data_IF_774874373053
#
_entry.id   IF_774874373053
#
_cell.length_a   1.000
_cell.length_b   1.000
_cell.length_c   1.000
_cell.angle_alpha   90.00
_cell.angle_beta   90.00
_cell.angle_gamma   90.00
#
_symmetry.space_group_name_H-M   'P 1'
#
loop_
_entity.id
_entity.type
_entity.pdbx_description
1 polymer ?
#
# COMPACT_ATOMS: atom_id res chain seq x y z
N UNK A 1 0.58 -33.23 3.31
CA UNK A 1 0.00 -32.50 3.67
C UNK A 1 -0.84 -33.12 5.22
N UNK A 2 -0.27 -32.89 6.67
CA UNK A 2 -1.10 -33.47 7.76
C UNK A 2 -2.41 -32.30 7.60
N UNK A 3 -3.52 -33.19 8.28
CA UNK A 3 -5.04 -32.17 8.19
C UNK A 3 -5.48 -33.07 9.25
N UNK A 4 -6.49 -31.97 10.37
CA UNK A 4 -7.28 -32.42 10.79
C UNK A 4 -8.39 -32.88 9.94
N UNK A 5 -9.51 -34.22 10.79
CA UNK A 5 -9.94 -35.23 10.46
C UNK A 5 -11.33 -34.32 9.68
N UNK A 6 -11.79 -33.23 9.80
CA UNK A 6 -13.10 -32.47 9.25
C UNK A 6 -12.70 -31.62 7.90
N UNK A 7 -11.27 -31.33 7.33
CA UNK A 7 -10.78 -30.46 6.49
C UNK A 7 -10.89 -31.40 5.06
N UNK A 8 -10.92 -30.81 4.21
CA UNK A 8 -11.49 -31.65 2.51
C UNK A 8 -10.01 -32.17 2.78
N UNK A 9 -9.94 -33.39 1.55
CA UNK A 9 -8.73 -33.81 1.11
C UNK A 9 -7.71 -33.07 -0.24
N UNK A 10 -9.22 -31.71 -0.87
CA UNK A 10 -9.11 -31.00 -2.11
C UNK A 10 -8.50 -29.87 -1.77
N UNK A 11 -7.60 -29.19 -2.09
CA UNK A 11 -7.26 -27.68 -2.17
C UNK A 11 -8.34 -26.93 -2.96
N UNK A 12 -8.76 -25.68 -1.91
CA UNK A 12 -7.64 -25.13 -1.28
C UNK A 12 -8.21 -25.60 0.39
N UNK A 13 -9.25 -26.25 0.29
CA UNK A 13 -9.94 -26.84 1.58
C UNK A 13 -9.36 -27.76 2.55
N UNK A 14 -8.14 -28.65 2.02
CA UNK A 14 -6.76 -29.27 2.98
C UNK A 14 -5.95 -28.27 3.08
N UNK A 15 -5.85 -27.04 2.92
CA UNK A 15 -4.74 -26.16 4.00
C UNK A 15 -5.86 -25.12 4.85
N UNK A 16 -7.20 -25.58 5.11
CA UNK A 16 -7.55 -24.56 5.89
C UNK A 16 -7.95 -25.51 6.86
N UNK A 17 -7.71 -25.03 7.38
CA UNK A 17 -7.58 -26.06 8.91
C UNK A 17 -8.62 -25.75 10.03
N UNK A 18 -9.11 -26.29 10.80
CA UNK A 18 -10.36 -25.43 11.52
C UNK A 18 -11.14 -24.52 11.05
N UNK A 19 -11.70 -23.87 12.00
CA UNK A 19 -13.12 -22.92 11.82
C UNK A 19 -12.67 -22.09 11.28
N UNK A 20 -13.27 -21.45 9.67
CA UNK A 20 -13.47 -20.47 8.85
C UNK A 20 -13.45 -19.29 9.59
N UNK A 21 -12.60 -17.80 9.23
CA UNK A 21 -12.88 -16.69 10.25
C UNK A 21 -13.93 -16.05 9.02
N UNK A 22 -15.20 -16.53 9.43
CA UNK A 22 -16.13 -15.85 8.07
C UNK A 22 -16.66 -14.87 8.25
N UNK A 23 -16.40 -14.26 9.35
CA UNK A 23 -16.74 -12.60 9.36
C UNK A 23 -15.33 -11.94 8.77
N UNK A 24 -14.36 -12.19 8.43
CA UNK A 24 -13.10 -11.67 8.03
C UNK A 24 -13.29 -11.95 6.32
N UNK A 25 -13.72 -13.29 6.55
CA UNK A 25 -14.13 -13.56 4.77
C UNK A 25 -15.24 -12.39 4.10
N UNK A 26 -16.43 -12.23 4.53
CA UNK A 26 -17.58 -11.26 4.50
C UNK A 26 -16.98 -9.93 4.35
N UNK A 27 -15.68 -9.82 5.18
CA UNK A 27 -15.45 -8.32 5.16
C UNK A 27 -14.03 -7.89 3.87
N UNK A 28 -13.51 -8.96 4.01
CA UNK A 28 -12.58 -9.16 2.38
C UNK A 28 -13.56 -9.30 1.30
N UNK A 29 -15.08 -9.54 1.17
CA UNK A 29 -15.88 -9.49 0.03
C UNK A 29 -16.47 -8.08 -0.26
N UNK A 30 -16.57 -6.99 1.06
CA UNK A 30 -17.00 -5.65 0.80
C UNK A 30 -16.31 -5.40 0.69
N UNK A 31 -14.50 -4.84 0.80
CA UNK A 31 -13.70 -4.42 -0.03
C UNK A 31 -13.42 -5.06 -1.78
N UNK A 32 -13.61 -6.04 -2.09
CA UNK A 32 -13.98 -6.16 -3.69
C UNK A 32 -15.10 -5.57 -4.16
N UNK A 33 -16.40 -5.46 -3.64
CA UNK A 33 -17.73 -4.66 -3.81
C UNK A 33 -17.32 -3.13 -3.95
N UNK A 34 -16.42 -3.03 -2.93
CA UNK A 34 -15.91 -1.31 -2.86
C UNK A 34 -15.20 -1.08 -4.05
N UNK A 35 -13.62 -1.57 -4.50
CA UNK A 35 -12.96 -1.83 -5.54
C UNK A 35 -13.84 -2.20 -7.10
N UNK A 36 -14.99 -2.57 -7.11
CA UNK A 36 -15.71 -2.76 -7.92
C UNK A 36 -16.49 -1.88 -8.36
N UNK A 37 -16.84 -0.98 -7.18
CA UNK A 37 -17.96 0.11 -7.02
C UNK A 37 -16.74 1.67 -7.52
N UNK A 38 -15.61 1.40 -7.39
CA UNK A 38 -14.70 2.32 -7.84
C UNK A 38 -14.38 2.30 -9.53
N UNK A 39 -14.55 0.86 -9.85
CA UNK A 39 -13.91 0.59 -11.27
C UNK A 39 -15.44 0.66 -12.14
N UNK A 40 -16.56 0.42 -11.52
CA UNK A 40 -17.75 0.66 -12.68
C UNK A 40 -18.40 2.51 -11.84
N UNK A 41 -17.52 3.28 -11.54
CA UNK A 41 -18.15 4.62 -11.29
C UNK A 41 -17.38 5.78 -11.19
N UNK A 42 -15.88 5.16 -10.85
CA UNK A 42 -14.92 6.17 -10.93
C UNK A 42 -13.30 6.15 -11.94
N UNK A 43 -13.38 4.93 -12.80
CA UNK A 43 -12.26 4.35 -13.47
C UNK A 43 -13.22 3.99 -14.54
N UNK A 44 -14.29 4.50 -15.40
CA UNK A 44 -14.73 4.13 -16.47
C UNK A 44 -13.75 4.52 -17.71
N UNK A 45 -12.80 5.44 -17.26
CA UNK A 45 -12.00 5.52 -18.67
C UNK A 45 -11.06 4.64 -18.11
N UNK A 46 -10.24 3.75 -17.66
CA UNK A 46 -9.41 2.76 -17.61
C UNK A 46 -10.05 1.77 -17.79
N UNK A 47 -11.05 1.35 -17.97
CA UNK A 47 -11.99 0.25 -18.59
C UNK A 47 -11.45 -0.29 -19.90
N UNK A 48 -10.52 0.88 -20.47
CA UNK A 48 -10.79 0.69 -21.58
C UNK A 48 -8.92 -0.10 -21.76
N UNK A 49 -8.24 0.22 -20.80
CA UNK A 49 -7.34 -0.45 -20.59
C UNK A 49 -6.63 -1.86 -20.61
N UNK A 50 -8.31 -2.84 -20.22
CA UNK A 50 -8.44 -3.87 -20.04
C UNK A 50 -9.66 -4.40 -21.02
N UNK A 51 -9.84 -4.34 -22.09
CA UNK A 51 -10.36 -5.06 -23.16
C UNK A 51 -10.33 -6.80 -23.13
N UNK A 52 -9.62 -7.52 -22.83
CA UNK A 52 -9.27 -9.09 -22.38
C UNK A 52 -10.18 -9.62 -20.88
N UNK A 53 -10.53 -8.52 -20.44
CA UNK A 53 -11.13 -8.80 -18.92
C UNK A 53 -12.76 -8.03 -19.09
N UNK A 54 -13.74 -8.70 -18.29
CA UNK A 54 -14.88 -8.38 -17.70
C UNK A 54 -15.62 -8.60 -16.80
N UNK A 55 -16.81 -7.93 -16.33
CA UNK A 55 -17.40 -8.23 -15.28
C UNK A 55 -16.36 -7.88 -14.24
N UNK A 56 -17.23 -8.06 -13.26
CA UNK A 56 -16.03 -7.86 -11.50
C UNK A 56 -14.48 -7.82 -11.76
N UNK A 57 -13.88 -8.60 -12.65
CA UNK A 57 -12.27 -8.48 -13.19
C UNK A 57 -12.08 -7.22 -13.69
N UNK A 58 -12.62 -7.02 -14.68
CA UNK A 58 -12.19 -5.72 -15.12
C UNK A 58 -12.46 -4.69 -14.11
N UNK A 59 -13.33 -4.87 -13.30
CA UNK A 59 -14.06 -3.27 -12.87
C UNK A 59 -12.52 -3.33 -11.75
N UNK A 60 -12.52 -4.32 -11.23
CA UNK A 60 -10.86 -4.54 -10.28
C UNK A 60 -9.82 -3.57 -10.83
N UNK A 61 -9.46 -4.26 -11.91
CA UNK A 61 -8.36 -3.52 -12.79
C UNK A 61 -8.22 -2.36 -12.72
N UNK A 62 -9.44 -2.06 -13.30
CA UNK A 62 -9.73 -0.34 -13.83
C UNK A 62 -9.52 0.79 -12.48
N UNK A 63 -9.95 0.10 -11.08
CA UNK A 63 -10.02 0.73 -9.82
C UNK A 63 -8.63 1.27 -9.28
N UNK A 64 -7.73 -0.07 -9.61
CA UNK A 64 -6.57 -0.07 -9.35
C UNK A 64 -5.82 0.65 -10.08
N UNK A 65 -5.98 1.24 -11.36
CA UNK A 65 -5.21 1.89 -12.28
C UNK A 65 -5.81 3.42 -12.01
N UNK A 66 -7.25 3.35 -11.39
CA UNK A 66 -7.68 4.78 -11.18
C UNK A 66 -6.98 5.33 -9.39
N UNK A 67 -6.69 4.31 -8.58
CA UNK A 67 -6.82 4.56 -7.66
C UNK A 67 -5.09 4.99 -7.65
N UNK A 68 -4.11 4.18 -8.96
CA UNK A 68 -2.60 4.93 -8.93
C UNK A 68 -2.44 5.68 -9.24
N UNK A 69 -3.26 6.26 -10.43
CA UNK A 69 -3.06 7.34 -11.11
C UNK A 69 -2.89 8.78 -10.17
N UNK A 70 -4.23 8.36 -8.92
CA UNK A 70 -4.79 9.59 -8.16
C UNK A 70 -3.87 9.93 -7.31
N UNK A 71 -3.25 8.35 -6.82
CA UNK A 71 -1.46 8.45 -6.13
C UNK A 71 -0.96 8.92 -6.27
N UNK A 72 -0.56 8.95 -7.81
CA UNK A 72 0.48 9.41 -8.45
C UNK A 72 0.55 11.11 -8.18
N UNK A 73 -0.20 11.74 -8.24
CA UNK A 73 -0.75 12.95 -7.86
C UNK A 73 -0.34 13.51 -6.21
N UNK A 74 -0.93 12.63 -5.39
CA UNK A 74 -0.34 13.10 -4.10
C UNK A 74 1.03 12.94 -3.68
N UNK A 75 1.25 11.85 -4.53
CA UNK A 75 3.11 11.88 -4.10
C UNK A 75 4.07 12.33 -4.94
N UNK A 76 3.34 13.47 -6.12
CA UNK A 76 4.16 14.34 -6.34
C UNK A 76 4.28 15.47 -5.57
N UNK A 77 3.00 15.72 -4.90
CA UNK A 77 2.59 16.93 -4.31
C UNK A 77 3.77 16.71 -3.03
N UNK A 78 3.39 15.60 -2.42
CA UNK A 78 4.38 15.30 -0.97
C UNK A 78 5.55 15.40 -0.86
N UNK A 79 6.36 14.88 -2.00
CA UNK A 79 7.27 14.55 -2.08
C UNK A 79 8.14 15.38 -2.56
N UNK A 80 7.80 16.59 -3.23
CA UNK A 80 8.20 18.06 -4.13
C UNK A 80 7.85 18.72 -2.41
N UNK A 81 7.10 18.64 -1.70
CA UNK A 81 6.75 19.39 -0.13
C UNK A 81 8.24 19.11 0.59
N UNK A 82 8.20 17.45 0.66
CA UNK A 82 9.43 17.08 1.79
C UNK A 82 11.04 17.77 0.80
N UNK A 83 10.96 17.82 -0.28
CA UNK A 83 12.40 17.93 -0.60
C UNK A 83 12.83 19.44 -0.87
N UNK A 84 11.69 20.31 -0.63
CA UNK A 84 12.31 21.60 -0.42
C UNK A 84 12.84 21.64 1.45
N UNK A 85 12.30 20.88 2.01
CA UNK A 85 12.06 21.27 3.94
C UNK A 85 14.14 20.72 4.06
N UNK A 86 14.58 22.00 4.22
CA UNK A 86 16.05 21.87 4.52
C UNK A 86 16.65 20.81 5.37
N UNK A 87 17.81 19.92 4.69
CA UNK A 87 17.82 18.84 5.48
C UNK A 87 16.85 17.35 5.78
N UNK A 88 15.63 17.55 4.89
CA UNK A 88 15.13 16.07 4.50
C UNK A 88 15.76 15.46 3.95
N UNK A 89 15.38 13.96 3.85
CA UNK A 89 16.45 13.43 2.63
C UNK A 89 15.13 12.01 2.42
N UNK A 90 14.51 11.84 1.18
CA UNK A 90 13.68 11.12 1.14
C UNK A 90 14.13 9.61 0.58
N UNK A 91 13.83 8.82 1.08
CA UNK A 91 14.31 7.48 0.43
C UNK A 91 14.18 7.22 -0.45
N UNK A 92 14.06 6.45 -1.22
CA UNK A 92 14.10 5.58 -2.59
C UNK A 92 14.17 6.32 -3.76
N UNK A 93 12.93 6.18 -5.21
CA UNK A 93 12.55 6.87 -5.99
C UNK A 93 12.40 8.34 -5.88
N UNK A 94 12.48 9.63 -6.27
CA UNK A 94 12.14 10.79 -5.96
C UNK A 94 12.86 11.73 -6.92
N UNK A 95 12.71 11.78 -8.16
CA UNK A 95 12.56 11.93 -9.39
C UNK A 95 11.67 11.59 -10.14
N UNK A 96 10.42 12.64 -10.26
CA UNK A 96 8.75 12.85 -10.85
C UNK A 96 8.84 12.07 -12.01
N UNK A 97 9.97 11.87 -12.82
CA UNK A 97 10.00 11.39 -14.14
C UNK A 97 10.01 9.22 -14.44
N UNK A 98 10.02 9.15 -12.78
CA UNK A 98 10.64 7.81 -12.30
C UNK A 98 8.84 7.24 -11.41
N UNK A 99 8.32 8.52 -11.41
CA UNK A 99 6.81 7.88 -10.47
C UNK A 99 5.97 6.57 -10.60
N UNK A 100 5.88 7.12 -12.02
CA UNK A 100 5.40 5.05 -12.71
C UNK A 100 6.20 3.60 -12.00
N UNK A 101 7.03 4.09 -11.69
CA UNK A 101 7.59 2.63 -10.38
C UNK A 101 7.50 2.87 -9.14
N UNK A 102 6.93 3.76 -8.37
CA UNK A 102 6.70 4.05 -6.85
C UNK A 102 5.54 3.49 -6.78
N UNK A 103 5.85 3.12 -5.39
CA UNK A 103 4.34 3.16 -4.27
C UNK A 103 3.92 4.50 -3.53
N UNK A 104 2.94 4.39 -2.95
CA UNK A 104 2.46 5.97 -2.55
C UNK A 104 2.95 6.13 -1.13
N UNK A 105 3.74 5.04 -0.65
CA UNK A 105 4.29 4.58 0.47
C UNK A 105 5.93 5.88 0.85
N UNK A 106 5.91 6.69 1.40
CA UNK A 106 7.20 7.77 1.52
C UNK A 106 7.91 7.66 2.54
N UNK A 107 9.12 6.76 2.51
CA UNK A 107 9.99 7.30 4.16
C UNK A 107 11.22 8.33 3.53
N UNK A 108 11.48 8.90 4.93
CA UNK A 108 12.57 10.14 4.55
C UNK A 108 13.37 10.06 5.92
N UNK A 109 14.28 10.81 6.00
CA UNK A 109 15.11 11.13 7.66
C UNK A 109 15.34 12.67 7.97
N UNK A 110 15.72 13.46 8.32
CA UNK A 110 16.18 14.32 8.73
C UNK A 110 16.94 14.81 9.40
N UNK A 111 18.45 15.27 9.09
CA UNK A 111 19.50 15.71 9.18
C UNK A 111 19.49 15.77 11.09
N UNK A 112 20.11 14.91 11.78
CA UNK A 112 20.03 15.29 13.09
C UNK A 112 19.08 15.44 13.74
N UNK A 113 18.43 14.64 13.79
CA UNK A 113 16.98 14.64 13.98
C UNK A 113 16.31 13.33 13.82
N UNK A 114 16.02 12.73 15.32
CA UNK A 114 15.68 11.30 15.86
C UNK A 114 14.07 11.21 14.51
N UNK A 115 13.94 10.44 14.20
CA UNK A 115 12.65 9.71 13.88
C UNK A 115 11.36 9.71 14.72
N UNK A 116 11.87 8.97 15.76
CA UNK A 116 10.13 9.09 16.84
C UNK A 116 10.12 10.49 16.94
N UNK A 117 11.07 11.39 17.25
CA UNK A 117 10.37 12.64 18.08
C UNK A 117 9.85 13.24 16.84
N UNK A 118 10.33 13.00 15.63
CA UNK A 118 9.57 13.47 14.50
C UNK A 118 8.17 13.30 14.70
N UNK A 119 8.31 11.86 14.47
CA UNK A 119 6.65 11.04 14.56
C UNK A 119 5.78 11.63 15.70
N UNK A 120 6.21 12.01 16.95
CA UNK A 120 5.69 12.83 18.25
C UNK A 120 5.11 13.73 17.98
N UNK A 121 5.79 15.07 17.37
CA UNK A 121 5.73 16.02 16.78
C UNK A 121 4.56 16.28 16.11
N UNK A 122 4.45 15.36 14.68
CA UNK A 122 3.78 15.09 13.99
C UNK A 122 2.34 14.82 14.11
N UNK A 123 2.08 13.51 15.01
CA UNK A 123 0.86 12.91 16.28
C UNK A 123 0.26 14.18 16.98
N UNK A 124 1.16 15.19 17.55
CA UNK A 124 0.30 16.27 18.50
C UNK A 124 0.13 17.05 17.23
N UNK A 125 -0.20 16.99 16.20
CA UNK A 125 -0.79 18.07 14.94
C UNK A 125 -1.85 17.21 14.63
N UNK A 126 -1.82 16.42 15.02
CA UNK A 126 -2.79 15.25 14.00
C UNK A 126 -2.46 14.08 12.93
N UNK A 127 -1.24 14.26 12.59
CA UNK A 127 -1.27 13.57 11.36
C UNK A 127 0.09 12.06 11.66
N UNK A 128 -0.37 11.25 11.63
CA UNK A 128 0.05 9.91 12.44
C UNK A 128 1.10 9.34 11.12
N UNK A 129 1.98 9.43 11.53
CA UNK A 129 2.99 8.57 10.58
C UNK A 129 3.84 7.44 11.66
N UNK A 130 4.89 6.57 11.29
CA UNK A 130 4.99 5.78 11.58
C UNK A 130 6.65 5.85 11.72
N UNK A 131 7.60 5.56 12.47
CA UNK A 131 8.84 5.38 12.58
C UNK A 131 9.73 4.11 12.85
N UNK A 132 10.99 3.95 12.39
CA UNK A 132 11.70 2.71 12.71
C UNK A 132 11.36 1.97 11.34
N UNK A 133 11.95 0.86 11.66
CA UNK A 133 12.54 0.12 10.18
C UNK A 133 11.69 -0.38 9.22
N UNK A 134 9.93 -0.63 9.47
CA UNK A 134 9.11 -1.08 8.87
C UNK A 134 9.55 -2.26 7.98
N UNK A 135 9.79 -3.33 9.29
CA UNK A 135 10.28 -4.70 9.27
C UNK A 135 10.93 -5.13 8.04
N UNK A 136 11.83 -3.75 7.41
CA UNK A 136 12.85 -3.83 6.36
C UNK A 136 14.29 -3.73 7.46
N UNK A 137 14.64 -4.42 8.06
CA UNK A 137 16.05 -4.36 9.20
C UNK A 137 17.15 -4.37 8.47
N UNK A 138 17.49 -5.13 7.83
CA UNK A 138 18.94 -5.23 6.46
C UNK A 138 18.88 -4.52 5.93
N UNK A 139 17.90 -3.88 5.27
CA UNK A 139 17.91 -2.43 3.99
C UNK A 139 18.15 -1.38 5.06
N UNK A 140 17.45 -1.31 6.32
CA UNK A 140 17.95 -0.29 6.84
C UNK A 140 19.10 -0.20 7.47
N UNK A 141 20.11 -1.61 7.58
CA UNK A 141 21.52 -1.69 8.57
C UNK A 141 22.31 -1.35 7.22
N UNK A 142 22.06 -2.13 6.21
CA UNK A 142 22.99 -1.19 4.92
C UNK A 142 23.18 0.07 4.68
N UNK A 143 21.73 0.63 4.60
CA UNK A 143 22.15 2.30 4.79
C UNK A 143 22.37 3.15 5.90
N UNK A 144 22.93 2.71 7.08
CA UNK A 144 23.33 3.16 7.87
C UNK A 144 22.36 4.06 9.26
N UNK A 145 20.98 3.68 8.81
CA UNK A 145 19.84 4.08 9.35
C UNK A 145 19.39 3.68 10.88
N UNK A 146 20.30 2.90 11.25
CA UNK A 146 19.47 1.85 12.62
C UNK A 146 20.99 2.90 13.57
N UNK A 147 20.56 3.61 14.38
CA UNK A 147 21.29 4.31 15.17
C UNK A 147 20.32 4.40 16.71
#
# INVERSE_FOLDING_TARGET
AYKVRPADNTAPGKFETGTQLHEGQAGTLGVLEYLEWIGKTMATEFQANFPDFSGRRKYLHAAMLAIQDYEETLSKRLISGLQNLPGVDVKGISNQNEFSRRVPTVSFTVKNQNPEEIAQKLAEENIFTWHGHNYALEAIRQMDLEK
#
